data_IF_826142200188
#
_entry.id   IF_826142200188
#
_cell.length_a   1.000
_cell.length_b   1.000
_cell.length_c   1.000
_cell.angle_alpha   90.00
_cell.angle_beta   90.00
_cell.angle_gamma   90.00
#
_symmetry.space_group_name_H-M   'P 1'
#
loop_
_entity.id
_entity.type
_entity.pdbx_description
1 polymer ?
#
# COMPACT_ATOMS: atom_id res chain seq x y z
N UNK A 1 -21.03 -21.93 17.28
CA UNK A 1 -20.45 -21.71 16.59
C UNK A 1 -19.05 -22.42 16.81
N UNK A 2 -18.71 -22.48 15.73
CA UNK A 2 -16.92 -23.45 16.02
C UNK A 2 -16.10 -22.52 16.01
N UNK A 3 -15.32 -22.04 16.70
CA UNK A 3 -14.08 -20.84 16.15
C UNK A 3 -13.57 -21.07 15.19
N UNK A 4 -12.95 -20.27 14.56
CA UNK A 4 -12.26 -19.73 13.04
C UNK A 4 -10.86 -19.71 13.77
N UNK A 5 -10.82 -21.10 13.76
CA UNK A 5 -9.06 -21.59 14.21
C UNK A 5 -7.93 -20.95 13.05
N UNK A 6 -8.81 -20.68 12.08
CA UNK A 6 -8.00 -20.12 10.85
C UNK A 6 -7.63 -18.31 11.14
N UNK A 7 -8.71 -17.73 11.22
CA UNK A 7 -8.30 -16.06 11.40
C UNK A 7 -7.70 -16.15 12.88
N UNK A 8 -7.82 -17.27 14.12
CA UNK A 8 -7.08 -16.65 15.21
C UNK A 8 -5.27 -17.11 15.03
N UNK A 9 -4.87 -18.47 14.49
CA UNK A 9 -3.91 -18.30 13.66
C UNK A 9 -2.91 -17.31 12.65
N UNK A 10 -3.76 -16.78 12.19
CA UNK A 10 -3.41 -15.78 11.15
C UNK A 10 -2.83 -14.11 12.04
N UNK A 11 -4.23 -14.38 12.36
CA UNK A 11 -4.17 -12.98 14.05
C UNK A 11 -2.76 -13.09 14.86
N UNK A 12 -2.40 -14.19 15.46
CA UNK A 12 -1.28 -14.48 16.47
C UNK A 12 -0.06 -14.36 15.17
N UNK A 13 0.26 -14.80 13.91
CA UNK A 13 1.44 -15.30 13.17
C UNK A 13 1.32 -13.53 12.75
N UNK A 14 0.62 -12.98 12.06
CA UNK A 14 0.84 -11.43 12.17
C UNK A 14 1.34 -10.56 13.15
N UNK A 15 0.80 -11.14 14.34
CA UNK A 15 1.60 -10.20 15.70
C UNK A 15 3.08 -10.51 15.52
N UNK A 16 3.50 -11.55 15.65
CA UNK A 16 4.67 -12.78 15.39
C UNK A 16 5.25 -11.32 14.43
N UNK A 17 4.71 -11.43 13.52
CA UNK A 17 5.68 -10.84 12.03
C UNK A 17 5.81 -9.34 12.24
N UNK A 18 5.18 -8.77 12.81
CA UNK A 18 5.00 -7.67 13.24
C UNK A 18 6.41 -7.18 14.32
N UNK A 19 7.07 -8.09 15.32
CA UNK A 19 7.50 -8.14 16.31
C UNK A 19 8.71 -8.95 16.44
N UNK A 20 8.76 -9.71 15.21
CA UNK A 20 9.94 -11.26 14.72
C UNK A 20 10.52 -10.67 13.66
N UNK A 21 11.75 -11.05 13.72
CA UNK A 21 12.31 -11.03 11.99
C UNK A 21 12.47 -10.13 10.97
N UNK A 22 12.81 -8.33 12.18
CA UNK A 22 12.68 -7.59 11.51
C UNK A 22 13.65 -7.05 10.20
N UNK A 23 13.44 -6.52 9.13
CA UNK A 23 14.89 -6.08 8.45
C UNK A 23 14.97 -4.62 8.81
N UNK A 24 15.52 -4.54 9.76
CA UNK A 24 15.93 -3.16 10.50
C UNK A 24 16.51 -2.02 9.87
N UNK A 25 16.03 -1.11 9.39
CA UNK A 25 16.54 -0.06 8.40
C UNK A 25 16.50 1.30 9.36
N UNK A 26 17.22 1.79 9.23
CA UNK A 26 17.39 3.89 10.03
C UNK A 26 17.29 4.64 8.69
N UNK A 27 15.70 5.12 8.68
CA UNK A 27 15.66 6.13 7.95
C UNK A 27 16.42 7.49 7.94
N UNK A 28 16.84 7.77 6.99
CA UNK A 28 17.82 8.54 6.27
C UNK A 28 16.91 9.71 5.36
N UNK A 29 15.75 9.97 5.45
CA UNK A 29 15.23 11.06 5.10
C UNK A 29 15.35 12.45 5.59
N UNK A 30 15.64 13.66 5.06
CA UNK A 30 15.71 15.29 5.62
C UNK A 30 14.77 15.95 6.11
N UNK A 31 13.54 15.06 6.03
CA UNK A 31 12.65 16.08 5.94
C UNK A 31 11.29 15.04 5.89
N UNK A 32 10.15 15.20 6.19
CA UNK A 32 8.52 14.09 6.61
C UNK A 32 8.41 13.76 5.14
N UNK A 33 7.89 12.55 4.96
CA UNK A 33 7.44 12.29 3.66
C UNK A 33 5.95 12.00 3.91
N UNK A 34 5.04 11.41 2.85
CA UNK A 34 3.63 10.88 2.52
C UNK A 34 3.67 9.69 1.53
N UNK A 35 3.02 9.04 1.79
CA UNK A 35 2.68 8.04 0.18
C UNK A 35 1.47 7.81 0.14
N UNK A 36 0.96 7.61 -0.89
CA UNK A 36 -0.55 7.51 -0.96
C UNK A 36 -0.47 6.50 -1.76
N UNK A 37 -1.19 5.37 -1.11
CA UNK A 37 -1.02 3.84 -1.82
C UNK A 37 -2.36 3.20 -1.92
N UNK A 38 -3.00 2.48 -2.99
CA UNK A 38 -4.44 1.95 -3.06
C UNK A 38 -3.98 0.41 -3.55
N UNK A 39 -5.01 -0.58 -2.75
CA UNK A 39 -5.00 -1.50 -3.19
C UNK A 39 -6.04 -2.17 -3.64
N UNK A 40 -5.54 -3.18 -4.88
CA UNK A 40 -6.34 -3.88 -5.86
C UNK A 40 -7.61 -2.56 -5.97
N UNK A 41 -6.99 -1.47 -6.96
CA UNK A 41 -7.17 -0.31 -7.30
C UNK A 41 -8.30 -0.47 -8.04
N UNK A 42 -9.85 -0.26 -7.75
CA UNK A 42 -11.21 -0.38 -8.18
C UNK A 42 -10.85 1.07 -9.80
N UNK A 43 -11.69 0.80 -10.85
CA UNK A 43 -11.75 1.94 -11.84
C UNK A 43 -11.85 2.99 -11.21
N UNK A 44 -12.47 3.54 -10.03
CA UNK A 44 -12.86 4.64 -9.22
C UNK A 44 -11.25 5.33 -8.81
N UNK A 45 -10.93 4.38 -8.63
CA UNK A 45 -9.05 4.94 -7.58
C UNK A 45 -8.56 5.68 -9.51
N UNK A 46 -8.58 5.24 -10.30
CA UNK A 46 -8.02 6.12 -11.66
C UNK A 46 -8.76 7.13 -12.39
N UNK A 47 -10.34 6.87 -12.14
CA UNK A 47 -10.71 7.31 -12.70
C UNK A 47 -11.56 9.28 -12.20
N UNK A 48 -11.23 8.84 -10.70
CA UNK A 48 -11.70 10.12 -9.96
C UNK A 48 -10.91 9.91 -8.88
N UNK A 49 -9.65 9.17 -8.27
CA UNK A 49 -8.36 9.51 -7.50
C UNK A 49 -7.30 10.15 -8.33
N UNK A 50 -6.80 9.47 -9.17
CA UNK A 50 -5.81 9.67 -10.16
C UNK A 50 -6.02 11.39 -10.26
N UNK A 51 -6.93 11.96 -10.98
CA UNK A 51 -7.07 13.68 -11.31
C UNK A 51 -7.12 14.26 -9.82
N UNK A 52 -7.33 13.82 -8.49
CA UNK A 52 -7.29 14.72 -8.11
C UNK A 52 -5.96 14.49 -7.34
N UNK A 53 -5.19 13.68 -7.50
CA UNK A 53 -3.47 13.06 -7.45
C UNK A 53 -2.89 14.41 -8.41
N UNK A 54 -3.30 14.62 -9.44
CA UNK A 54 -2.65 15.50 -10.60
C UNK A 54 -2.61 17.18 -10.31
N UNK A 55 -4.04 17.46 -9.59
CA UNK A 55 -4.20 18.82 -8.64
C UNK A 55 -3.00 18.94 -8.19
N UNK A 56 -2.27 18.12 -7.48
CA UNK A 56 -1.16 18.18 -6.42
C UNK A 56 0.48 17.85 -6.71
N UNK A 57 0.60 17.73 -8.62
CA UNK A 57 1.21 16.99 -9.01
C UNK A 57 2.02 15.31 -7.90
N UNK A 58 0.99 14.96 -7.37
CA UNK A 58 1.38 13.58 -6.60
C UNK A 58 1.71 12.27 -7.01
N UNK A 59 2.21 11.65 -7.20
CA UNK A 59 2.60 10.42 -7.35
C UNK A 59 1.93 9.37 -6.04
N UNK A 60 1.35 8.35 -6.43
CA UNK A 60 0.65 7.28 -5.84
C UNK A 60 1.73 5.94 -5.91
N UNK A 61 1.66 4.78 -4.75
CA UNK A 61 1.59 3.71 -5.73
C UNK A 61 0.64 2.59 -5.32
N UNK A 62 0.53 2.08 -6.70
CA UNK A 62 -0.92 1.08 -7.13
C UNK A 62 -0.49 -0.52 -6.36
N UNK A 63 -0.62 -0.95 -5.93
CA UNK A 63 -0.51 -2.57 -5.17
C UNK A 63 -1.30 -3.24 -6.33
N UNK A 64 -1.05 -4.04 -7.18
CA UNK A 64 -1.77 -4.56 -8.12
C UNK A 64 -2.36 -6.45 -8.03
N UNK A 65 -3.60 -6.69 -7.56
CA UNK A 65 -3.41 -8.41 -7.81
C UNK A 65 -3.58 -8.51 -9.43
N UNK A 66 -3.07 -9.15 -9.96
CA UNK A 66 -3.48 -9.52 -11.38
C UNK A 66 -4.86 -10.44 -11.43
N UNK A 67 -5.04 -11.34 -10.55
CA UNK A 67 -6.18 -12.01 -10.87
C UNK A 67 -7.52 -11.07 -10.47
N UNK A 68 -7.35 -9.94 -10.16
CA UNK A 68 -8.67 -9.11 -9.70
C UNK A 68 -9.13 -8.02 -10.57
N UNK A 69 -7.85 -7.83 -12.15
CA UNK A 69 -7.80 -7.04 -12.88
C UNK A 69 -9.32 -7.17 -13.80
N UNK A 70 -9.41 -5.81 -13.84
CA UNK A 70 -11.53 -6.16 -14.88
C UNK A 70 -11.72 -7.13 -14.19
N UNK A 71 -12.44 -7.37 -12.93
CA UNK A 71 -13.33 -8.52 -12.12
C UNK A 71 -14.30 -7.51 -11.27
N UNK A 72 -15.48 -8.08 -11.25
CA UNK A 72 -16.34 -7.30 -10.24
C UNK A 72 -15.69 -8.29 -8.20
N UNK A 73 -15.16 -7.86 -7.22
CA UNK A 73 -14.50 -7.70 -5.92
C UNK A 73 -15.99 -7.82 -5.22
N UNK A 74 -17.13 -7.86 -5.66
CA UNK A 74 -18.45 -7.51 -4.56
C UNK A 74 -18.89 -6.11 -3.92
N UNK A 75 -17.51 -5.35 -4.44
CA UNK A 75 -17.79 -3.83 -3.90
C UNK A 75 -17.59 -2.91 -5.06
N UNK A 76 -16.71 -3.15 -5.85
CA UNK A 76 -16.08 -2.59 -7.29
C UNK A 76 -15.80 -3.35 -8.37
N UNK A 77 -15.22 -2.73 -9.55
CA UNK A 77 -15.23 -3.12 -10.53
C UNK A 77 -13.92 -2.51 -10.58
N UNK A 78 -13.13 -4.10 -10.64
CA UNK A 78 -11.19 -3.81 -10.51
C UNK A 78 -11.15 -3.05 -12.01
N UNK A 79 -9.34 -2.08 -12.02
CA UNK A 79 -9.15 -1.56 -12.72
C UNK A 79 -8.76 -2.53 -13.74
N UNK A 80 -8.64 -2.14 -15.04
CA UNK A 80 -8.39 -2.79 -16.32
C UNK A 80 -7.12 -2.76 -17.14
N UNK A 81 -6.70 -3.58 -17.63
CA UNK A 81 -4.83 -3.80 -18.47
C UNK A 81 -4.28 -1.96 -18.63
N UNK A 82 -5.25 -1.33 -19.50
CA UNK A 82 -5.06 0.22 -20.09
C UNK A 82 -4.87 0.79 -19.08
N UNK A 83 -5.71 0.68 -18.12
CA UNK A 83 -5.60 2.08 -17.05
C UNK A 83 -4.18 1.19 -16.07
N UNK A 84 -4.24 0.33 -16.04
CA UNK A 84 -2.23 -0.22 -15.10
C UNK A 84 -1.58 0.51 -16.23
N UNK A 85 -1.52 0.13 -17.24
CA UNK A 85 -0.28 0.55 -18.06
C UNK A 85 -0.37 2.55 -18.43
N UNK A 86 -1.57 2.99 -18.41
CA UNK A 86 -1.83 4.25 -17.93
C UNK A 86 -0.83 5.41 -16.94
N UNK A 87 -1.49 4.21 -15.96
CA UNK A 87 -1.14 4.46 -14.35
C UNK A 87 0.87 4.58 -14.44
N UNK A 88 1.56 3.49 -15.05
CA UNK A 88 2.62 3.67 -15.26
C UNK A 88 3.18 4.58 -16.18
N UNK A 89 2.57 5.12 -17.06
CA UNK A 89 3.44 5.70 -18.21
C UNK A 89 3.11 7.22 -17.80
N UNK A 90 1.76 7.71 -16.74
CA UNK A 90 1.67 8.55 -15.74
C UNK A 90 2.72 8.76 -14.66
N UNK A 91 3.44 7.72 -14.48
CA UNK A 91 4.27 7.95 -13.36
C UNK A 91 4.35 7.56 -12.14
N UNK A 92 2.89 7.16 -11.81
CA UNK A 92 2.65 6.20 -10.64
C UNK A 92 3.03 4.73 -10.86
N UNK A 93 3.93 4.12 -9.64
CA UNK A 93 3.98 3.12 -8.86
C UNK A 93 3.33 2.20 -9.31
N UNK A 94 4.01 0.63 -9.93
CA UNK A 94 2.68 -0.36 -10.13
C UNK A 94 3.73 -1.28 -8.90
N UNK A 95 3.02 -1.99 -8.00
CA UNK A 95 3.64 -2.93 -6.73
C UNK A 95 2.68 -4.06 -6.92
N UNK A 96 3.39 -5.02 -5.91
CA UNK A 96 2.88 -6.34 -5.75
C UNK A 96 1.98 -6.26 -4.51
N UNK A 97 0.87 -7.02 -4.95
CA UNK A 97 -0.62 -7.33 -4.18
C UNK A 97 -0.87 -8.84 -4.47
N UNK A 98 0.41 -10.02 -4.92
CA UNK A 98 -0.14 -11.13 -4.97
C UNK A 98 -0.69 -11.42 -6.38
N UNK A 99 -0.88 -12.52 -6.73
CA UNK A 99 -2.27 -12.59 -8.20
C UNK A 99 -3.02 -12.77 -7.84
N UNK A 100 -3.76 -13.60 -6.66
CA UNK A 100 -4.75 -14.23 -6.38
C UNK A 100 -5.38 -13.53 -5.22
N UNK A 101 -4.81 -12.84 -4.51
CA UNK A 101 -5.40 -11.79 -3.48
C UNK A 101 -5.47 -12.81 -2.58
N UNK A 102 -4.93 -13.82 -1.88
CA UNK A 102 -4.88 -14.86 -0.81
C UNK A 102 -4.84 -14.43 0.37
N UNK A 103 -4.78 -14.54 1.44
CA UNK A 103 -4.18 -14.44 3.20
C UNK A 103 -2.49 -15.25 2.66
N UNK A 104 -1.83 -14.37 2.94
CA UNK A 104 -0.50 -14.74 2.70
C UNK A 104 -0.02 -16.46 3.85
N UNK A 105 -0.68 -15.72 5.07
CA UNK A 105 -0.83 -16.73 6.34
C UNK A 105 -0.90 -18.15 5.86
N UNK A 106 -2.01 -18.27 5.15
CA UNK A 106 -2.76 -19.41 4.20
C UNK A 106 -1.59 -20.34 3.41
N UNK A 107 -0.72 -19.22 2.88
CA UNK A 107 0.23 -20.02 1.83
C UNK A 107 1.44 -20.64 2.72
N UNK A 108 2.18 -21.44 2.23
CA UNK A 108 3.08 -22.22 2.20
C UNK A 108 4.63 -20.99 1.76
N UNK A 109 5.68 -21.27 1.99
CA UNK A 109 6.57 -20.39 0.94
C UNK A 109 6.57 -20.64 -0.45
N UNK A 110 6.91 -21.69 -0.88
CA UNK A 110 6.58 -22.33 -2.68
C UNK A 110 5.19 -21.90 -3.21
N UNK A 111 3.95 -21.62 -2.73
CA UNK A 111 3.01 -20.95 -2.84
C UNK A 111 2.83 -19.96 -3.49
N UNK A 112 3.55 -18.68 -2.00
CA UNK A 112 3.35 -17.43 -2.08
C UNK A 112 4.72 -16.86 -3.08
N UNK A 113 6.08 -17.61 -3.42
CA UNK A 113 6.71 -17.46 -4.73
C UNK A 113 5.46 -17.37 -6.02
N UNK A 114 5.17 -18.42 -6.12
CA UNK A 114 4.18 -18.67 -7.19
C UNK A 114 3.48 -17.43 -7.23
N UNK A 115 2.81 -17.64 -6.56
CA UNK A 115 1.58 -16.20 -6.71
C UNK A 115 2.43 -14.68 -6.59
N UNK A 116 3.85 -14.43 -6.31
CA UNK A 116 4.27 -13.34 -6.82
C UNK A 116 4.76 -13.20 -7.85
N UNK A 117 5.13 -14.60 -8.46
CA UNK A 117 6.19 -14.68 -10.15
C UNK A 117 4.93 -14.70 -11.24
N UNK A 118 3.95 -15.38 -10.63
CA UNK A 118 2.63 -14.94 -11.67
C UNK A 118 1.78 -13.84 -11.60
N UNK A 119 1.99 -12.43 -10.42
CA UNK A 119 1.44 -11.46 -10.87
C UNK A 119 2.63 -10.83 -11.19
N UNK A 120 4.11 -10.53 -10.62
CA UNK A 120 5.16 -10.54 -11.99
C UNK A 120 5.31 -10.75 -13.49
N UNK A 121 4.77 -11.48 -13.67
CA UNK A 121 4.62 -11.89 -14.83
C UNK A 121 3.23 -11.48 -15.86
N UNK A 122 2.76 -11.73 -15.39
CA UNK A 122 1.24 -10.83 -15.76
C UNK A 122 1.81 -9.28 -16.10
N UNK A 123 1.85 -8.14 -15.04
CA UNK A 123 2.68 -7.05 -15.03
C UNK A 123 3.50 -6.74 -16.21
N UNK A 124 4.45 -7.68 -15.71
CA UNK A 124 5.26 -7.42 -17.25
C UNK A 124 4.83 -7.56 -18.69
N UNK A 125 4.47 -8.58 -18.47
CA UNK A 125 3.36 -8.80 -20.13
C UNK A 125 2.71 -7.85 -20.52
N UNK A 126 1.90 -6.88 -19.75
CA UNK A 126 1.01 -5.56 -19.88
C UNK A 126 2.40 -4.11 -20.63
N UNK A 127 3.42 -4.37 -19.96
CA UNK A 127 4.42 -3.29 -19.64
C UNK A 127 6.04 -4.18 -19.24
N UNK A 128 6.66 -4.43 -20.18
CA UNK A 128 8.00 -5.05 -19.83
C UNK A 128 8.90 -3.73 -18.93
N UNK A 129 8.46 -2.16 -19.09
CA UNK A 129 9.32 -1.18 -18.33
C UNK A 129 8.76 -0.90 -16.83
N UNK A 130 7.61 -1.88 -16.54
CA UNK A 130 7.52 -2.26 -14.85
C UNK A 130 8.03 -2.23 -14.05
N UNK A 131 8.65 -1.90 -12.88
CA UNK A 131 9.20 -1.95 -11.64
C UNK A 131 8.84 -2.65 -10.60
N UNK A 132 8.99 -3.57 -10.86
CA UNK A 132 7.51 -4.38 -9.23
C UNK A 132 8.69 -4.53 -8.36
N UNK A 133 8.99 -3.25 -7.22
CA UNK A 133 10.08 -3.32 -6.05
C UNK A 133 9.88 -3.42 -4.99
N UNK A 134 8.35 -3.06 -4.63
CA UNK A 134 7.40 -3.15 -3.14
C UNK A 134 6.14 -4.31 -3.11
N UNK A 135 5.94 -4.28 -1.91
CA UNK A 135 5.59 -5.46 -1.83
C UNK A 135 4.01 -5.09 -0.70
N UNK A 136 2.75 -5.02 -1.15
CA UNK A 136 1.31 -5.17 0.45
C UNK A 136 1.09 -6.14 0.23
N UNK A 137 1.11 -7.02 1.37
CA UNK A 137 0.25 -7.88 2.51
C UNK A 137 -0.88 -7.43 1.86
N UNK A 138 -1.79 -8.78 1.28
CA UNK A 138 -3.52 -9.15 1.13
C UNK A 138 -3.96 -8.71 2.73
N UNK A 139 -4.92 -8.36 2.94
CA UNK A 139 -5.31 -8.13 3.95
C UNK A 139 -4.54 -7.68 5.51
N UNK A 140 -3.33 -7.29 4.98
CA UNK A 140 -2.51 -6.56 6.21
C UNK A 140 -1.73 -7.90 6.83
N UNK A 141 -2.04 -9.08 6.48
CA UNK A 141 -1.78 -10.19 6.82
C UNK A 141 -0.03 -11.03 6.54
N UNK A 142 1.22 -11.12 7.43
CA UNK A 142 2.22 -11.35 7.23
C UNK A 142 2.38 -12.67 8.45
N UNK A 143 3.52 -13.47 7.86
CA UNK A 143 4.31 -14.48 8.49
C UNK A 143 5.81 -13.82 9.04
N UNK A 144 6.83 -14.25 9.82
CA UNK A 144 7.72 -14.24 10.00
C UNK A 144 8.83 -15.24 8.90
N UNK A 145 7.95 -16.01 8.37
CA UNK A 145 8.71 -16.90 7.30
C UNK A 145 8.82 -16.05 5.75
N UNK A 146 7.71 -15.40 5.16
CA UNK A 146 7.10 -14.81 4.10
C UNK A 146 8.14 -13.20 4.19
N UNK A 147 8.70 -12.47 5.64
CA UNK A 147 9.20 -11.60 5.78
C UNK A 147 10.72 -11.85 4.95
N UNK A 148 11.23 -13.01 5.09
CA UNK A 148 12.53 -13.41 5.46
C UNK A 148 12.68 -13.98 3.94
N UNK A 149 11.88 -14.18 3.04
CA UNK A 149 11.62 -14.62 2.03
C UNK A 149 10.80 -13.06 0.96
N UNK A 150 10.39 -12.38 1.11
CA UNK A 150 9.96 -10.99 0.66
C UNK A 150 11.10 -10.19 0.29
N UNK A 151 11.98 -10.32 1.35
CA UNK A 151 13.11 -9.07 1.47
C UNK A 151 14.18 -9.79 0.68
N UNK A 152 14.20 -11.02 -0.09
CA UNK A 152 14.97 -11.56 -1.40
C UNK A 152 14.17 -10.68 -2.61
N UNK A 153 13.09 -10.24 -2.72
CA UNK A 153 12.32 -10.19 -4.09
C UNK A 153 12.21 -8.47 -3.96
N UNK A 154 11.51 -7.97 -3.04
CA UNK A 154 11.24 -6.54 -2.80
C UNK A 154 11.82 -5.82 -1.66
N UNK A 155 12.45 -4.49 -2.19
CA UNK A 155 13.11 -3.51 -1.08
C UNK A 155 11.93 -3.21 -0.04
N UNK A 156 10.55 -3.10 -0.20
CA UNK A 156 9.85 -3.06 1.44
C UNK A 156 8.85 -3.91 1.05
N UNK A 157 7.88 -4.10 2.05
CA UNK A 157 6.79 -4.74 2.21
C UNK A 157 5.75 -3.81 3.26
N UNK A 158 4.45 -3.89 2.88
CA UNK A 158 3.63 -2.98 3.87
C UNK A 158 2.49 -4.11 4.56
N UNK A 159 2.55 -3.84 5.87
CA UNK A 159 1.50 -4.29 6.18
C UNK A 159 0.10 -2.83 6.42
N UNK A 160 -0.89 -2.90 7.42
CA UNK A 160 -2.10 -2.43 7.88
C UNK A 160 -2.08 -1.85 8.94
N UNK A 161 -1.04 -1.50 9.57
CA UNK A 161 -0.77 -0.93 10.93
C UNK A 161 -0.93 0.52 11.11
N UNK A 162 -1.80 0.99 11.74
CA UNK A 162 -1.53 2.88 11.36
C UNK A 162 -0.52 3.43 12.12
N UNK A 163 0.15 4.78 12.00
CA UNK A 163 1.29 4.98 12.77
C UNK A 163 2.57 5.18 11.65
N UNK A 164 3.06 6.55 11.67
CA UNK A 164 4.13 7.01 10.85
C UNK A 164 5.24 5.86 11.25
N UNK A 165 6.17 5.58 9.88
CA UNK A 165 7.35 4.91 9.80
C UNK A 165 8.61 5.86 10.79
N UNK A 166 9.18 6.05 11.60
CA UNK A 166 10.29 7.05 12.09
C UNK A 166 10.85 6.28 12.66
N UNK A 167 12.48 6.85 12.34
CA UNK A 167 13.83 5.86 12.67
C UNK A 167 14.30 4.82 12.52
N UNK A 168 14.21 3.65 13.37
CA UNK A 168 14.27 2.57 12.42
C UNK A 168 13.24 1.94 12.49
N UNK A 169 13.18 1.42 11.65
CA UNK A 169 11.83 0.65 10.48
C UNK A 169 11.61 -0.54 10.07
N UNK A 170 11.12 -1.67 10.05
CA UNK A 170 10.91 -2.74 9.65
C UNK A 170 10.64 -2.72 7.74
N UNK A 171 11.48 -2.80 6.96
CA UNK A 171 11.14 -2.21 5.54
C UNK A 171 10.45 -3.63 5.07
N UNK A 172 10.52 -4.91 5.54
CA UNK A 172 9.63 -5.74 5.22
C UNK A 172 7.94 -5.86 6.32
N UNK A 173 8.07 -4.74 7.04
CA UNK A 173 6.54 -4.84 8.11
C UNK A 173 6.44 -3.46 8.00
N UNK A 174 6.17 -2.67 7.06
CA UNK A 174 6.06 -0.82 7.29
C UNK A 174 4.68 -0.68 7.33
N UNK A 175 4.42 0.06 8.51
CA UNK A 175 3.20 0.77 9.05
C UNK A 175 2.50 1.62 7.64
N UNK A 176 1.27 1.39 7.77
CA UNK A 176 0.51 2.15 7.18
C UNK A 176 -1.01 2.69 7.43
N UNK A 177 -1.54 4.01 7.76
CA UNK A 177 -2.60 4.38 7.98
C UNK A 177 -4.26 4.52 6.68
N UNK A 178 -5.22 3.82 7.23
CA UNK A 178 -6.37 3.59 6.41
C UNK A 178 -6.34 5.22 6.34
N UNK A 179 -7.04 5.79 4.62
CA UNK A 179 -7.54 6.72 4.11
C UNK A 179 -8.64 6.14 4.10
N UNK A 180 -9.77 5.92 4.51
CA UNK A 180 -11.05 5.32 4.48
C UNK A 180 -12.48 5.97 5.38
N UNK A 181 -13.17 6.46 4.64
CA UNK A 181 -14.06 7.59 5.70
C UNK A 181 -14.30 7.16 6.98
N UNK A 182 -14.45 5.79 7.02
CA UNK A 182 -15.05 4.89 7.98
C UNK A 182 -14.23 4.93 9.26
N UNK A 183 -13.05 5.13 9.28
CA UNK A 183 -11.54 4.66 9.84
C UNK A 183 -11.07 6.03 10.06
N UNK A 184 -11.02 6.95 9.36
CA UNK A 184 -10.19 8.35 9.45
C UNK A 184 -10.97 9.55 9.11
N UNK A 185 -11.48 10.45 9.89
CA UNK A 185 -11.87 12.27 9.39
C UNK A 185 -10.69 13.09 9.02
N UNK A 186 -10.65 14.16 8.77
CA UNK A 186 -10.23 15.14 8.66
C UNK A 186 -8.84 15.42 9.83
N UNK A 187 -9.60 15.58 11.21
CA UNK A 187 -9.13 15.44 11.93
C UNK A 187 -7.65 14.31 12.41
N UNK A 188 -8.47 13.43 11.89
CA UNK A 188 -7.54 12.45 12.49
C UNK A 188 -6.22 12.19 11.25
N UNK A 189 -6.34 12.85 10.15
CA UNK A 189 -5.69 12.89 8.94
C UNK A 189 -4.36 13.90 9.50
N UNK A 190 -4.75 15.17 10.13
CA UNK A 190 -4.26 16.03 10.77
C UNK A 190 -3.40 15.69 11.51
N UNK A 191 -3.88 15.22 12.65
CA UNK A 191 -2.73 14.40 14.11
C UNK A 191 -1.97 13.44 13.69
N UNK A 192 -2.63 12.92 12.42
CA UNK A 192 -1.36 11.65 11.93
C UNK A 192 -0.21 12.55 10.45
N UNK A 193 -0.28 13.86 10.22
CA UNK A 193 0.60 14.43 9.81
C UNK A 193 1.41 15.49 10.95
N UNK A 194 0.75 15.64 11.80
CA UNK A 194 1.42 16.28 12.92
C UNK A 194 2.53 15.28 13.54
N UNK A 195 1.92 14.15 13.91
CA UNK A 195 2.79 13.21 14.65
C UNK A 195 3.93 13.06 13.40
N UNK A 196 4.02 12.52 11.98
CA UNK A 196 4.94 12.35 10.87
C UNK A 196 6.20 13.86 11.46
N UNK A 197 5.31 14.62 11.10
CA UNK A 197 6.53 16.05 11.45
C UNK A 197 6.82 15.88 12.54
N UNK A 198 6.49 15.51 13.89
CA UNK A 198 7.44 15.78 15.01
C UNK A 198 8.43 14.67 15.36
N UNK A 199 8.08 13.04 14.44
CA UNK A 199 9.37 12.40 14.51
C UNK A 199 9.89 12.68 13.25
N UNK A 200 10.04 13.06 12.28
CA UNK A 200 10.87 13.59 10.61
C UNK A 200 10.32 11.52 10.35
N UNK A 201 9.00 11.50 10.16
CA UNK A 201 8.73 10.38 9.72
C UNK A 201 8.44 10.19 8.12
N UNK A 202 7.91 8.98 8.17
CA UNK A 202 7.00 8.55 6.75
C UNK A 202 5.84 8.12 6.88
N UNK A 203 4.91 8.59 6.76
CA UNK A 203 3.59 8.21 6.52
C UNK A 203 2.62 7.47 4.89
N UNK A 204 2.72 6.88 5.61
CA UNK A 204 1.80 5.63 4.15
C UNK A 204 0.36 5.63 4.39
N UNK A 205 -0.68 6.36 3.71
CA UNK A 205 -1.77 6.28 3.48
C UNK A 205 -2.01 4.96 2.75
N UNK A 206 -3.52 4.50 2.64
CA UNK A 206 -3.87 2.90 2.05
C UNK A 206 -4.93 3.24 1.91
N UNK A 207 -5.38 2.90 1.03
CA UNK A 207 -7.19 3.10 0.40
C UNK A 207 -7.21 1.99 -0.68
N UNK A 208 -8.68 1.98 -1.47
CA UNK A 208 -9.02 1.69 -2.74
C UNK A 208 -9.77 2.12 -2.99
N UNK A 209 -10.98 2.53 -3.43
CA UNK A 209 -11.98 3.47 -4.01
C UNK A 209 -12.07 4.88 -3.60
N UNK A 210 -12.11 6.26 -4.27
CA UNK A 210 -12.24 7.29 -4.60
C UNK A 210 -13.50 7.64 -5.14
N UNK A 211 -14.92 7.62 -4.32
CA UNK A 211 -16.04 7.85 -4.95
C UNK A 211 -17.20 8.53 -4.29
N UNK A 212 -18.18 9.02 -4.50
CA UNK A 212 -18.97 10.30 -3.62
C UNK A 212 -19.89 9.30 -2.69
N UNK A 213 -19.71 8.01 -3.17
CA UNK A 213 -20.58 6.87 -2.09
C UNK A 213 -19.58 5.92 -2.19
N UNK A 214 -18.51 6.11 -1.27
CA UNK A 214 -17.69 5.03 -1.22
C UNK A 214 -17.83 3.71 -0.83
N UNK A 215 -17.19 2.58 -1.16
CA UNK A 215 -17.80 1.26 -0.38
C UNK A 215 -16.76 1.22 1.00
N UNK A 216 -16.82 0.37 1.64
CA UNK A 216 -16.74 0.25 3.19
C UNK A 216 -14.63 0.09 3.33
N UNK A 217 -14.31 0.48 2.27
CA UNK A 217 -12.93 0.45 2.37
C UNK A 217 -12.43 1.18 1.47
N UNK A 218 -13.34 2.32 0.90
CA UNK A 218 -12.62 3.68 0.14
C UNK A 218 -12.78 5.09 1.14
N UNK A 219 -12.61 6.04 0.15
CA UNK A 219 -12.60 7.51 0.13
C UNK A 219 -13.40 7.80 -0.42
N UNK A 220 -14.02 9.04 0.21
CA UNK A 220 -14.42 10.37 -0.68
C UNK A 220 -13.46 11.22 -1.14
N UNK A 221 -13.92 11.60 -2.73
CA UNK A 221 -13.13 12.88 -3.01
C UNK A 221 -12.55 13.46 -1.89
N UNK A 222 -13.80 13.88 -1.04
CA UNK A 222 -13.03 15.28 -0.45
C UNK A 222 -12.16 14.67 0.53
N UNK A 223 -12.27 13.92 1.30
CA UNK A 223 -11.32 13.38 1.81
C UNK A 223 -10.19 13.01 1.73
N UNK A 224 -9.63 12.55 0.52
CA UNK A 224 -8.41 12.52 -0.27
C UNK A 224 -7.76 13.81 -0.58
N UNK A 225 -8.37 14.71 -1.13
CA UNK A 225 -8.24 15.79 -1.16
C UNK A 225 -7.79 16.84 0.32
N UNK A 226 -8.76 16.47 1.16
CA UNK A 226 -7.78 17.43 2.46
C UNK A 226 -6.54 16.91 2.81
N UNK A 227 -6.47 15.62 2.46
CA UNK A 227 -5.29 14.63 2.88
C UNK A 227 -4.09 15.15 2.02
N UNK A 228 -4.40 15.41 0.40
CA UNK A 228 -3.76 15.78 -0.10
C UNK A 228 -2.88 17.55 0.36
N UNK A 229 -4.04 18.32 0.47
CA UNK A 229 -3.74 19.80 1.22
C UNK A 229 -3.22 20.09 2.21
N UNK A 230 -3.59 19.08 3.13
CA UNK A 230 -2.41 18.79 4.51
C UNK A 230 -1.17 18.58 4.60
N UNK A 231 -0.60 18.07 3.54
CA UNK A 231 0.31 17.65 3.26
C UNK A 231 1.19 18.68 2.13
N UNK A 232 0.14 19.53 1.19
CA UNK A 232 1.38 20.59 0.32
C UNK A 232 1.28 21.42 1.66
N UNK A 233 0.07 22.01 1.94
CA UNK A 233 0.04 23.02 3.50
C UNK A 233 1.51 23.34 4.63
N UNK A 234 1.51 21.64 4.53
CA UNK A 234 2.80 21.49 5.68
C UNK A 234 4.09 21.34 4.65
N UNK A 235 4.55 21.56 3.54
CA UNK A 235 5.59 21.05 2.71
C UNK A 235 6.04 20.37 3.23
N UNK A 236 5.44 18.90 3.20
CA UNK A 236 5.95 17.50 3.42
C UNK A 236 5.34 16.79 2.01
N UNK A 237 6.33 16.28 1.55
CA UNK A 237 6.58 15.28 0.40
C UNK A 237 5.63 14.63 0.25
N UNK A 238 5.14 14.39 -1.20
CA UNK A 238 4.58 13.56 -1.73
C UNK A 238 4.86 12.58 -2.51
N UNK A 239 5.11 11.66 -2.25
CA UNK A 239 6.39 10.10 -2.92
C UNK A 239 5.53 9.22 -3.16
N UNK A 240 5.73 8.21 -4.11
CA UNK A 240 5.23 7.16 -4.02
C UNK A 240 6.36 6.64 -3.22
N UNK A 241 6.16 5.13 -3.13
CA UNK A 241 6.73 3.86 -2.13
C UNK A 241 8.49 3.97 -2.54
N UNK A 242 8.71 3.85 -3.99
CA UNK A 242 9.92 3.97 -3.73
C UNK A 242 10.60 4.77 -4.26
N UNK A 243 9.44 6.11 -4.38
CA UNK A 243 10.80 7.42 -4.42
C UNK A 243 11.13 7.80 -2.73
N UNK A 244 10.09 7.44 -2.20
CA UNK A 244 10.33 7.51 -0.46
C UNK A 244 11.18 6.35 0.11
N UNK A 245 11.43 5.18 -0.31
CA UNK A 245 12.52 4.02 -0.28
C UNK A 245 14.07 5.03 -0.32
N UNK A 246 14.12 6.07 -1.56
CA UNK A 246 15.38 6.27 -2.15
C UNK A 246 15.77 7.68 -1.65
N UNK A 247 14.36 8.45 -1.42
CA UNK A 247 14.53 9.50 -0.61
C UNK A 247 15.73 9.23 1.06
N UNK A 248 14.76 7.95 1.53
CA UNK A 248 15.11 7.25 2.84
C UNK A 248 16.43 6.49 2.83
N UNK A 249 17.38 6.47 1.28
CA UNK A 249 18.54 6.02 1.91
C UNK A 249 18.30 4.56 1.97
N UNK A 250 17.27 3.99 1.08
CA UNK A 250 16.88 2.17 1.56
C UNK A 250 17.26 2.08 -0.71
#
# INVERSE_FOLDING_TARGET
MRPDWSAFKARVSNRLARDLGAVPFRLQNKAPMVSFTFDDPPKSAATAGVPILDEYQARATFYISGGLVDRWSGHWMGINNDEIVGLHRAGHEIACHTFSHVRTPDLDGAALAAEIEKNRSYLLALDPSIRIENFAYPYGLGTVSHKRRLKQTFRSSRGIMPGANSGTVDLQYLNSTPLIDRHIDCDGIDRAFDETIATNGWLIFYGHDVAASPSPFGCTPALLRHALAAASGRNIRILSVAEALASAGA
#
